data_IF_103669107369
#
_entry.id   IF_103669107369
#
_cell.length_a   1.000
_cell.length_b   1.000
_cell.length_c   1.000
_cell.angle_alpha   90.00
_cell.angle_beta   90.00
_cell.angle_gamma   90.00
#
_symmetry.space_group_name_H-M   'P 1'
#
loop_
_entity.id
_entity.type
_entity.pdbx_description
1 polymer ?
#
# COMPACT_ATOMS: atom_id res chain seq x y z
N UNK A 1 42.37 38.61 16.61
CA UNK A 1 43.59 37.64 17.02
C UNK A 1 43.60 37.31 15.67
N UNK A 2 44.86 37.31 15.36
CA UNK A 2 45.40 37.43 13.74
C UNK A 2 45.17 35.86 13.45
N UNK A 3 45.38 35.61 12.06
CA UNK A 3 45.81 35.28 10.86
C UNK A 3 45.30 34.87 9.79
N UNK A 4 46.12 35.81 8.47
CA UNK A 4 46.18 35.63 7.23
C UNK A 4 47.62 34.48 7.01
N UNK A 5 47.47 33.50 5.97
CA UNK A 5 48.25 32.79 5.41
C UNK A 5 48.07 31.58 5.24
N UNK A 6 47.84 30.79 3.68
CA UNK A 6 47.93 31.39 2.24
C UNK A 6 48.56 30.09 1.61
N UNK A 7 48.19 29.30 0.25
CA UNK A 7 49.07 28.74 -0.70
C UNK A 7 49.09 27.32 -0.34
N UNK A 8 48.25 26.66 -1.28
CA UNK A 8 49.03 26.04 -2.71
C UNK A 8 47.85 25.43 -3.38
N UNK A 9 48.09 25.34 -4.65
CA UNK A 9 47.15 24.88 -5.95
C UNK A 9 47.20 23.44 -5.76
N UNK A 10 46.17 22.70 -5.98
CA UNK A 10 45.81 21.56 -6.51
C UNK A 10 45.47 21.75 -7.57
N UNK A 11 45.31 21.44 -9.06
CA UNK A 11 45.17 22.03 -10.11
C UNK A 11 44.00 20.54 -10.78
N UNK A 12 42.71 20.85 -10.03
CA UNK A 12 41.61 19.55 -10.21
C UNK A 12 41.49 20.39 -12.08
N UNK A 13 41.67 18.92 -12.79
CA UNK A 13 41.13 19.41 -14.09
C UNK A 13 39.50 19.71 -14.08
N UNK A 14 39.16 20.51 -14.59
CA UNK A 14 37.27 20.00 -14.79
C UNK A 14 37.38 18.80 -15.57
N UNK A 15 36.52 18.11 -15.08
CA UNK A 15 35.74 16.90 -15.62
C UNK A 15 34.62 17.79 -15.93
N UNK A 16 34.52 17.74 -17.66
CA UNK A 16 33.74 18.19 -18.52
C UNK A 16 32.56 17.56 -17.92
N UNK A 17 31.85 18.74 -16.90
CA UNK A 17 30.01 18.10 -16.72
C UNK A 17 29.76 18.39 -17.94
N UNK A 18 29.27 17.70 -18.45
CA UNK A 18 27.70 16.77 -19.24
C UNK A 18 27.18 17.65 -19.17
N UNK A 19 26.96 19.02 -19.98
CA UNK A 19 25.89 19.82 -20.39
C UNK A 19 24.67 18.79 -19.65
N UNK A 20 23.66 19.83 -18.63
CA UNK A 20 22.97 18.87 -17.86
C UNK A 20 21.59 18.57 -18.92
N UNK A 21 21.29 17.29 -19.03
CA UNK A 21 20.61 16.74 -20.51
C UNK A 21 19.07 17.27 -19.51
N UNK A 22 18.54 18.28 -20.87
CA UNK A 22 17.10 18.71 -20.54
C UNK A 22 16.20 18.34 -19.66
N UNK A 23 16.27 17.23 -19.53
CA UNK A 23 15.70 15.86 -18.50
C UNK A 23 16.11 16.79 -16.73
N UNK A 24 17.45 16.29 -17.15
CA UNK A 24 18.30 16.67 -15.53
C UNK A 24 17.71 17.95 -14.74
N UNK A 25 17.76 18.99 -15.76
CA UNK A 25 17.60 20.31 -15.47
C UNK A 25 15.99 20.99 -15.17
N UNK A 26 15.05 20.09 -16.08
CA UNK A 26 13.68 19.80 -15.74
C UNK A 26 13.43 19.10 -14.28
N UNK A 27 13.96 17.94 -14.33
CA UNK A 27 13.99 17.54 -12.81
C UNK A 27 14.25 17.92 -11.46
N UNK A 28 15.29 18.79 -11.49
CA UNK A 28 16.28 19.72 -10.85
C UNK A 28 15.07 21.08 -10.31
N UNK A 29 14.23 21.32 -11.09
CA UNK A 29 13.87 22.50 -11.34
C UNK A 29 11.97 21.93 -10.54
N UNK A 30 11.39 21.25 -10.84
CA UNK A 30 10.54 20.44 -10.68
C UNK A 30 10.72 20.10 -9.00
N UNK A 31 11.93 19.71 -8.64
CA UNK A 31 12.29 19.36 -7.21
C UNK A 31 12.16 20.72 -6.24
N UNK A 32 12.95 21.85 -6.59
CA UNK A 32 12.84 23.25 -6.72
C UNK A 32 11.25 23.96 -5.92
N UNK A 33 10.56 23.63 -7.16
CA UNK A 33 9.28 23.86 -7.18
C UNK A 33 8.18 23.04 -6.17
N UNK A 34 8.40 21.81 -5.52
CA UNK A 34 8.08 20.94 -4.80
C UNK A 34 8.28 21.61 -2.98
N UNK A 35 9.98 21.85 -3.49
CA UNK A 35 10.59 21.97 -1.98
C UNK A 35 10.20 23.63 -1.37
N UNK A 36 9.57 24.51 -2.42
CA UNK A 36 9.05 25.83 -2.24
C UNK A 36 7.14 25.32 -1.74
N UNK A 37 7.09 24.54 -2.86
CA UNK A 37 5.01 24.27 -2.26
C UNK A 37 5.44 23.59 -0.81
N UNK A 38 6.15 22.38 -0.63
CA UNK A 38 5.89 22.34 0.72
C UNK A 38 6.50 23.41 1.68
N UNK A 39 7.49 24.06 1.54
CA UNK A 39 7.77 25.05 2.25
C UNK A 39 7.02 26.41 2.86
N UNK A 40 5.89 26.68 1.76
CA UNK A 40 4.76 27.26 1.78
C UNK A 40 3.55 26.65 2.59
N UNK A 41 3.19 25.54 2.35
CA UNK A 41 2.57 24.86 3.12
C UNK A 41 2.84 24.93 4.50
N UNK A 42 4.54 24.46 5.52
CA UNK A 42 4.38 24.50 6.37
C UNK A 42 4.07 26.03 6.93
N UNK A 43 4.84 27.12 6.02
CA UNK A 43 4.13 28.14 7.07
C UNK A 43 3.45 28.85 6.18
N UNK A 44 2.34 28.39 5.90
CA UNK A 44 1.02 28.62 5.99
C UNK A 44 0.05 27.82 7.27
N UNK A 45 0.69 26.32 7.51
CA UNK A 45 0.12 25.63 8.53
C UNK A 45 0.78 26.51 10.19
N UNK A 46 2.13 26.84 10.00
CA UNK A 46 2.40 27.79 11.36
C UNK A 46 1.63 29.22 11.25
N UNK A 47 1.21 29.68 10.58
CA UNK A 47 0.51 31.08 10.19
C UNK A 47 -0.90 30.45 11.44
N UNK A 48 -1.71 29.78 10.80
CA UNK A 48 -2.88 29.29 10.80
C UNK A 48 -2.69 28.98 12.66
N UNK A 49 -2.21 27.77 13.05
CA UNK A 49 -1.39 27.44 14.56
C UNK A 49 -1.23 28.76 15.03
N UNK A 50 -0.31 29.99 14.71
CA UNK A 50 -0.28 30.69 15.85
C UNK A 50 -1.78 31.76 15.61
N UNK A 51 -2.54 31.85 14.73
CA UNK A 51 -3.68 32.21 14.84
C UNK A 51 -4.64 32.17 15.65
N UNK A 52 -4.73 30.59 15.63
CA UNK A 52 -5.97 29.42 16.73
C UNK A 52 -5.23 29.61 17.99
N UNK A 53 -3.34 30.02 18.27
CA UNK A 53 -3.60 30.15 19.23
C UNK A 53 -3.96 31.24 20.20
N UNK A 54 -3.15 32.13 19.39
CA UNK A 54 -4.01 33.70 19.54
C UNK A 54 -5.52 33.88 20.18
N UNK A 55 -6.09 33.36 19.21
CA UNK A 55 -7.78 32.96 18.99
C UNK A 55 -8.05 32.26 20.72
N UNK A 56 -7.53 31.14 21.10
CA UNK A 56 -7.64 30.97 22.19
C UNK A 56 -6.99 31.42 23.71
N UNK A 57 -6.11 32.04 23.10
CA UNK A 57 -5.62 33.12 24.83
C UNK A 57 -6.79 34.13 24.71
N UNK A 58 -7.08 34.71 24.10
CA UNK A 58 -8.15 35.81 23.92
C UNK A 58 -9.40 35.34 24.29
N UNK A 59 -9.77 33.94 24.54
CA UNK A 59 -10.58 33.51 24.40
C UNK A 59 -11.12 32.96 26.16
N UNK A 60 -9.60 32.31 26.39
CA UNK A 60 -9.11 32.26 27.71
C UNK A 60 -9.14 33.28 28.56
N UNK A 61 -8.53 34.38 28.49
CA UNK A 61 -8.56 35.47 29.02
C UNK A 61 -10.08 36.30 29.15
N UNK A 62 -10.64 36.37 27.99
CA UNK A 62 -12.15 36.79 28.24
C UNK A 62 -12.90 35.79 29.36
N UNK A 63 -12.80 34.25 29.38
CA UNK A 63 -13.05 33.39 30.45
C UNK A 63 -12.90 33.81 32.02
N UNK A 64 -11.60 34.08 31.75
CA UNK A 64 -11.17 34.50 32.91
C UNK A 64 -11.85 35.70 33.79
N UNK A 65 -11.53 36.73 33.09
CA UNK A 65 -12.02 38.05 33.06
C UNK A 65 -13.52 38.34 33.66
N UNK A 66 -14.81 37.05 33.07
CA UNK A 66 -15.82 36.68 33.50
C UNK A 66 -16.14 36.06 34.76
N UNK A 67 -15.30 35.15 34.67
CA UNK A 67 -14.96 34.34 36.47
C UNK A 67 -14.70 35.30 37.65
N UNK A 68 -13.68 36.54 36.92
CA UNK A 68 -13.08 37.47 38.18
C UNK A 68 -14.29 38.31 38.61
N UNK A 69 -15.11 38.63 37.36
CA UNK A 69 -16.37 39.29 37.74
C UNK A 69 -17.39 38.92 38.45
N UNK A 70 -18.16 37.42 37.83
CA UNK A 70 -19.17 36.80 38.55
C UNK A 70 -18.30 36.41 40.07
N UNK A 71 -17.17 35.96 40.03
CA UNK A 71 -17.01 35.59 41.96
C UNK A 71 -16.59 37.20 42.29
N UNK A 72 -16.70 38.18 42.16
CA UNK A 72 -16.50 39.66 42.61
C UNK A 72 -18.39 39.96 43.00
N UNK A 73 -18.98 39.88 42.33
CA UNK A 73 -20.51 40.42 42.17
C UNK A 73 -20.99 39.18 43.40
N UNK A 74 -20.98 37.81 43.27
CA UNK A 74 -21.24 36.94 44.16
C UNK A 74 -20.77 36.86 45.62
N UNK A 75 -19.81 37.45 45.43
CA UNK A 75 -18.80 37.65 46.95
C UNK A 75 -19.42 39.16 47.69
N UNK A 76 -19.62 40.00 46.56
CA UNK A 76 -20.33 41.24 46.98
C UNK A 76 -22.00 41.27 47.61
N UNK A 77 -22.56 40.42 47.21
CA UNK A 77 -24.22 39.81 47.10
C UNK A 77 -24.23 38.92 48.48
N UNK A 78 -22.78 38.00 48.45
CA UNK A 78 -23.35 37.69 49.95
C UNK A 78 -22.49 38.75 51.13
N UNK A 79 -21.68 39.29 51.12
CA UNK A 79 -20.86 40.43 51.92
C UNK A 79 -22.52 41.46 52.03
N UNK A 80 -23.48 41.77 51.52
CA UNK A 80 -24.16 42.39 51.90
C UNK A 80 -25.52 42.07 52.43
N UNK A 81 -25.61 40.34 51.98
CA UNK A 81 -26.55 39.58 52.75
C UNK A 81 -26.11 39.21 54.06
N UNK A 82 -25.16 39.08 54.65
CA UNK A 82 -24.25 39.53 55.64
C UNK A 82 -24.77 40.87 56.96
N UNK A 83 -24.34 41.71 56.43
CA UNK A 83 -24.40 42.79 56.31
C UNK A 83 -26.10 43.07 56.75
N UNK A 84 -26.56 43.08 55.99
CA UNK A 84 -28.11 43.44 56.50
C UNK A 84 -28.80 41.83 57.40
N UNK A 85 -28.59 40.99 57.69
CA UNK A 85 -29.07 39.85 58.77
C UNK A 85 -27.99 40.90 60.28
N UNK A 86 -26.92 40.70 59.83
CA UNK A 86 -26.60 41.97 60.83
C UNK A 86 -26.71 43.03 61.28
N UNK A 87 -27.15 44.08 60.48
CA UNK A 87 -28.30 44.98 61.12
C UNK A 87 -29.74 44.37 61.39
N UNK A 88 -30.30 43.60 60.90
CA UNK A 88 -31.57 43.06 61.63
C UNK A 88 -31.30 42.22 62.92
N UNK A 89 -30.06 41.98 63.11
CA UNK A 89 -30.22 41.28 64.34
C UNK A 89 -29.52 42.46 65.19
N UNK A 90 -28.65 43.46 65.11
CA UNK A 90 -28.47 44.72 65.93
C UNK A 90 -30.10 45.29 66.35
N UNK A 91 -30.63 45.70 64.94
CA UNK A 91 -31.89 46.63 65.30
C UNK A 91 -32.87 45.71 66.20
N UNK A 92 -33.14 44.38 65.87
CA UNK A 92 -33.93 43.24 67.15
C UNK A 92 -32.99 43.47 68.18
N UNK A 93 -32.04 43.30 68.44
CA UNK A 93 -31.63 43.37 69.80
C UNK A 93 -31.94 44.82 70.50
N UNK A 94 -31.43 45.80 70.00
CA UNK A 94 -31.56 47.52 70.11
C UNK A 94 -33.17 47.28 70.88
N UNK A 95 -34.31 46.56 69.76
CA UNK A 95 -35.69 46.75 69.93
C UNK A 95 -36.17 46.16 71.60
N UNK A 96 -34.87 44.40 72.04
CA UNK A 96 -35.74 44.01 72.69
C UNK A 96 -34.86 44.57 74.33
N UNK A 97 -33.98 45.37 73.96
CA UNK A 97 -33.52 46.09 75.22
C UNK A 97 -33.96 47.07 75.44
N UNK A 98 -34.70 47.98 74.56
CA UNK A 98 -35.66 49.00 75.12
C UNK A 98 -37.22 48.23 75.68
N UNK A 99 -37.52 47.17 75.03
CA UNK A 99 -38.75 46.45 75.46
C UNK A 99 -38.20 45.67 77.26
N UNK A 100 -37.58 45.66 77.66
CA UNK A 100 -37.03 45.02 79.05
C UNK A 100 -36.89 46.03 79.60
N UNK A 101 -36.27 47.67 79.42
CA UNK A 101 -35.80 48.63 79.72
C UNK A 101 -37.44 49.04 80.04
N UNK A 102 -38.18 49.18 79.15
CA UNK A 102 -39.69 49.52 79.20
C UNK A 102 -40.45 48.92 80.44
N UNK A 103 -40.60 47.27 80.19
CA UNK A 103 -40.85 46.29 81.39
C UNK A 103 -40.41 46.86 82.67
N UNK A 104 -38.81 47.06 82.71
CA UNK A 104 -38.47 46.93 84.11
C UNK A 104 -39.06 48.85 84.94
N UNK A 105 -38.84 49.52 84.17
CA UNK A 105 -39.47 50.90 84.35
C UNK A 105 -40.92 50.51 85.07
N UNK A 106 -41.88 49.78 84.28
CA UNK A 106 -43.73 49.34 84.23
C UNK A 106 -43.62 48.70 85.40
N UNK A 107 -43.11 47.81 85.71
CA UNK A 107 -42.85 46.43 86.92
C UNK A 107 -42.53 47.38 88.41
N UNK A 108 -42.09 48.92 88.06
CA UNK A 108 -42.14 49.02 89.14
C UNK A 108 -43.45 49.63 90.30
N UNK A 109 -44.63 49.21 89.60
CA UNK A 109 -46.04 49.41 90.30
C UNK A 109 -46.37 47.73 90.60
N UNK A 110 -46.22 47.39 91.80
CA UNK A 110 -46.66 46.29 92.86
C UNK A 110 -47.43 45.54 92.61
N UNK A 111 -49.08 45.20 91.79
CA UNK A 111 -50.31 44.64 92.33
C UNK A 111 -50.66 43.93 90.46
N UNK A 112 -49.41 42.94 89.97
CA UNK A 112 -50.47 42.05 89.10
C UNK A 112 -48.88 41.05 88.55
N UNK A 113 -47.06 41.47 88.87
CA UNK A 113 -46.23 41.24 88.44
C UNK A 113 -46.01 39.79 87.90
N UNK A 114 -46.56 38.69 88.85
CA UNK A 114 -46.12 37.31 88.73
C UNK A 114 -47.16 36.67 87.35
N UNK A 115 -48.71 37.28 87.20
CA UNK A 115 -49.30 37.45 86.21
C UNK A 115 -48.65 37.17 84.51
N UNK A 116 -48.04 38.43 84.13
CA UNK A 116 -47.34 39.25 83.36
C UNK A 116 -46.40 38.59 83.58
N UNK A 117 -45.41 38.33 83.60
CA UNK A 117 -44.22 37.36 83.76
C UNK A 117 -44.91 36.13 82.98
N UNK A 118 -45.19 35.37 84.10
CA UNK A 118 -45.95 34.19 83.39
C UNK A 118 -46.45 34.23 82.10
N UNK A 119 -47.49 34.97 82.01
CA UNK A 119 -47.84 35.58 80.02
C UNK A 119 -46.57 35.71 79.53
N UNK A 120 -45.95 36.42 79.81
CA UNK A 120 -44.25 36.46 79.06
C UNK A 120 -43.70 35.46 78.63
N UNK A 121 -43.37 34.76 79.54
CA UNK A 121 -42.71 33.73 79.61
C UNK A 121 -43.19 32.54 78.70
N UNK A 122 -44.39 32.17 79.03
CA UNK A 122 -45.25 31.39 78.09
C UNK A 122 -45.45 32.12 76.63
N UNK A 123 -45.81 33.08 76.01
CA UNK A 123 -45.66 33.79 74.67
C UNK A 123 -44.27 33.12 74.15
N UNK A 124 -43.10 33.49 74.82
CA UNK A 124 -41.62 33.39 74.46
C UNK A 124 -41.19 32.06 74.37
N UNK A 125 -41.57 31.55 74.86
CA UNK A 125 -41.67 29.54 75.27
C UNK A 125 -42.43 29.38 73.90
N UNK A 126 -43.68 29.67 73.57
CA UNK A 126 -44.57 29.23 72.06
C UNK A 126 -43.36 29.80 70.78
N UNK A 127 -43.08 30.72 70.88
CA UNK A 127 -42.78 31.57 69.99
C UNK A 127 -41.19 30.94 69.54
N UNK A 128 -40.91 30.00 70.20
CA UNK A 128 -39.42 29.06 70.41
C UNK A 128 -39.83 28.02 69.83
N UNK A 129 -40.56 27.36 70.54
CA UNK A 129 -41.10 26.09 70.15
C UNK A 129 -41.61 26.26 68.55
N UNK A 130 -42.25 27.29 68.21
CA UNK A 130 -42.40 26.97 66.81
C UNK A 130 -41.49 28.11 65.80
N UNK A 131 -40.71 28.72 66.38
CA UNK A 131 -39.34 28.72 65.78
C UNK A 131 -38.19 27.30 65.37
N UNK A 132 -37.94 26.52 66.05
CA UNK A 132 -37.36 25.66 66.58
C UNK A 132 -37.92 24.43 65.77
N UNK A 133 -39.79 24.39 66.09
CA UNK A 133 -39.95 23.12 64.55
C UNK A 133 -40.19 23.49 63.28
N UNK A 134 -40.11 25.12 62.94
CA UNK A 134 -39.74 25.45 61.44
C UNK A 134 -38.42 25.17 61.22
N UNK A 135 -37.49 24.99 62.20
CA UNK A 135 -36.06 25.12 61.71
C UNK A 135 -35.71 23.57 61.56
N UNK A 136 -36.24 22.48 62.09
CA UNK A 136 -36.52 20.87 62.12
C UNK A 136 -36.78 20.73 60.81
N UNK A 137 -38.35 20.52 60.68
CA UNK A 137 -38.73 20.71 59.14
C UNK A 137 -38.16 21.33 58.44
N UNK A 138 -37.22 22.57 57.72
CA UNK A 138 -36.42 22.87 56.89
C UNK A 138 -35.09 21.95 56.93
N UNK A 139 -34.42 21.82 58.54
CA UNK A 139 -33.56 20.84 58.35
C UNK A 139 -33.88 19.52 57.65
N UNK A 140 -34.46 18.55 58.53
CA UNK A 140 -34.89 17.39 57.78
C UNK A 140 -35.18 17.41 55.76
N UNK A 141 -36.00 19.17 55.17
CA UNK A 141 -35.59 18.65 54.13
C UNK A 141 -34.89 18.74 53.42
N UNK A 142 -33.41 19.78 53.69
CA UNK A 142 -32.56 19.67 53.45
C UNK A 142 -31.63 18.41 53.21
N UNK A 143 -31.37 17.73 54.66
CA UNK A 143 -30.92 16.25 54.88
C UNK A 143 -31.47 15.69 53.15
N UNK A 144 -32.38 15.44 53.79
CA UNK A 144 -33.21 14.32 52.47
C UNK A 144 -32.96 14.98 51.11
N UNK A 145 -32.47 16.25 50.82
CA UNK A 145 -31.93 16.38 49.89
C UNK A 145 -30.49 16.36 49.53
N UNK A 146 -29.94 16.60 50.35
CA UNK A 146 -28.62 15.99 50.63
C UNK A 146 -28.14 14.27 50.49
N UNK A 147 -29.03 13.36 51.12
CA UNK A 147 -29.05 12.48 50.94
C UNK A 147 -29.48 11.71 49.52
N UNK A 148 -30.35 12.72 48.77
CA UNK A 148 -30.59 12.43 46.91
C UNK A 148 -29.12 12.87 46.29
N UNK A 149 -28.78 14.11 46.41
CA UNK A 149 -27.64 14.34 45.82
C UNK A 149 -26.29 13.39 46.14
N UNK A 150 -25.91 13.16 47.16
CA UNK A 150 -24.89 12.01 47.61
C UNK A 150 -25.46 11.18 46.89
N UNK A 151 -26.32 10.45 46.78
CA UNK A 151 -26.19 8.72 46.09
C UNK A 151 -26.38 8.67 44.51
N UNK A 152 -27.04 10.41 44.24
CA UNK A 152 -26.53 10.66 42.60
C UNK A 152 -24.74 11.05 42.15
N UNK A 153 -24.27 11.68 43.20
CA UNK A 153 -22.71 11.95 43.05
C UNK A 153 -21.84 10.27 42.84
N UNK A 154 -22.32 9.31 44.20
CA UNK A 154 -22.36 7.78 44.37
C UNK A 154 -22.22 7.18 42.53
N UNK A 155 -23.94 7.35 42.36
CA UNK A 155 -23.90 6.52 41.34
C UNK A 155 -23.08 7.20 39.85
N UNK A 156 -23.23 8.68 39.76
CA UNK A 156 -21.73 9.10 39.00
C UNK A 156 -20.68 8.69 38.82
N UNK A 157 -20.06 8.67 40.45
CA UNK A 157 -18.53 8.29 40.59
C UNK A 157 -18.21 6.67 39.74
N UNK A 158 -19.21 6.20 40.07
CA UNK A 158 -19.25 4.42 39.66
C UNK A 158 -19.85 4.36 37.59
N UNK A 159 -20.31 5.55 37.51
CA UNK A 159 -20.30 5.34 35.86
C UNK A 159 -18.97 5.81 34.85
N UNK A 160 -18.26 6.78 35.58
CA UNK A 160 -17.73 7.73 34.87
C UNK A 160 -16.13 6.35 34.89
N UNK A 161 -16.30 5.84 36.50
CA UNK A 161 -15.18 4.47 36.90
C UNK A 161 -15.37 3.75 35.33
N UNK A 162 -16.65 3.13 35.55
CA UNK A 162 -16.87 1.78 34.56
C UNK A 162 -16.76 2.77 33.00
N UNK A 163 -16.92 3.88 32.86
CA UNK A 163 -16.14 4.24 31.32
C UNK A 163 -15.01 4.49 31.35
N UNK A 164 -14.11 4.81 32.19
CA UNK A 164 -12.58 4.84 32.44
C UNK A 164 -12.16 4.14 31.74
N UNK A 165 -12.45 2.49 32.88
CA UNK A 165 -12.22 1.39 32.60
C UNK A 165 -12.38 0.87 31.16
N UNK A 166 -13.28 0.93 30.85
CA UNK A 166 -13.32 0.70 29.46
C UNK A 166 -12.43 1.25 28.13
N UNK A 167 -12.42 2.46 28.26
CA UNK A 167 -11.47 3.07 27.69
C UNK A 167 -10.00 2.83 27.87
N UNK A 168 -9.53 2.49 28.81
CA UNK A 168 -8.61 1.71 28.83
C UNK A 168 -7.95 0.23 28.47
N UNK A 169 -9.34 -0.30 28.53
CA UNK A 169 -9.31 -1.85 27.64
C UNK A 169 -9.30 -1.76 26.34
N UNK A 170 -10.31 -0.37 25.57
CA UNK A 170 -10.30 -0.22 24.37
C UNK A 170 -8.99 0.21 23.84
N UNK A 171 -8.13 0.91 24.47
CA UNK A 171 -6.86 1.73 24.13
C UNK A 171 -5.77 0.43 24.46
N UNK A 172 -5.63 -0.45 24.99
CA UNK A 172 -5.19 -1.75 25.00
C UNK A 172 -5.03 -2.50 23.79
N UNK A 173 -6.58 -3.27 23.95
CA UNK A 173 -7.05 -3.73 22.30
C UNK A 173 -6.19 -2.59 20.93
N UNK A 174 -6.74 -1.72 21.25
CA UNK A 174 -5.91 -1.12 19.92
C UNK A 174 -4.62 -0.74 19.50
N UNK A 175 -3.39 -0.84 20.85
CA UNK A 175 -2.28 -0.91 20.49
C UNK A 175 -1.89 -2.33 20.38
N UNK A 176 -2.52 -3.11 20.56
CA UNK A 176 -2.84 -5.03 19.93
C UNK A 176 -2.73 -4.96 18.80
N UNK A 177 -4.14 -4.39 18.30
CA UNK A 177 -4.50 -4.39 17.02
C UNK A 177 -3.39 -3.41 16.22
N UNK A 178 -2.83 -2.59 16.31
CA UNK A 178 -1.49 -2.03 15.99
C UNK A 178 -0.57 -2.97 15.79
N UNK A 179 0.00 -3.38 16.85
CA UNK A 179 1.18 -4.37 16.52
C UNK A 179 0.93 -4.95 15.48
N UNK A 180 0.00 -6.17 15.37
CA UNK A 180 -0.89 -7.34 14.46
C UNK A 180 -1.01 -6.58 13.17
N UNK A 181 -1.01 -5.35 13.03
CA UNK A 181 -1.07 -5.02 11.56
C UNK A 181 0.06 -4.75 11.01
N UNK A 182 1.29 -3.97 11.91
CA UNK A 182 2.66 -3.56 11.47
C UNK A 182 3.14 -5.26 11.39
N UNK A 183 2.93 -6.33 12.35
CA UNK A 183 3.59 -7.64 11.73
C UNK A 183 2.92 -7.76 10.32
N UNK A 184 1.46 -7.51 10.16
CA UNK A 184 1.26 -7.58 8.52
C UNK A 184 1.56 -7.36 7.56
N UNK A 185 1.76 -6.01 7.86
CA UNK A 185 2.54 -4.90 6.63
C UNK A 185 4.14 -5.86 5.93
N UNK A 186 4.76 -6.22 7.52
CA UNK A 186 5.90 -6.47 7.51
C UNK A 186 5.79 -7.91 6.07
N UNK A 187 5.23 -8.99 6.84
CA UNK A 187 4.52 -10.03 5.79
C UNK A 187 4.44 -9.41 4.46
N UNK A 188 2.97 -8.77 4.29
CA UNK A 188 2.86 -8.49 2.84
C UNK A 188 3.86 -7.68 2.21
N UNK A 189 4.62 -6.67 2.48
CA UNK A 189 6.07 -6.30 1.73
C UNK A 189 6.91 -7.35 1.33
N UNK A 190 7.19 -8.71 2.40
CA UNK A 190 7.96 -9.35 1.92
C UNK A 190 7.23 -10.45 0.81
N UNK A 191 6.09 -10.54 1.15
CA UNK A 191 5.47 -11.31 -0.34
C UNK A 191 5.22 -10.49 -1.58
N UNK A 192 5.30 -8.97 -1.70
CA UNK A 192 5.66 -7.87 -2.63
C UNK A 192 6.54 -8.35 -2.98
N UNK A 193 7.91 -8.23 -2.45
CA UNK A 193 9.19 -8.42 -3.08
C UNK A 193 9.05 -9.81 -3.87
N UNK A 194 9.07 -11.22 -2.99
CA UNK A 194 8.94 -12.38 -4.10
C UNK A 194 7.98 -12.36 -5.29
N UNK A 195 7.20 -11.74 -5.16
CA UNK A 195 6.04 -11.83 -6.12
C UNK A 195 7.01 -10.79 -7.52
N UNK A 196 7.15 -9.60 -7.29
CA UNK A 196 8.26 -8.96 -7.93
C UNK A 196 9.54 -9.62 -8.73
N UNK A 197 10.04 -10.75 -7.90
CA UNK A 197 11.47 -11.45 -8.41
C UNK A 197 11.17 -12.84 -9.22
N UNK A 198 9.36 -13.23 -8.69
CA UNK A 198 8.43 -14.19 -9.49
C UNK A 198 8.45 -14.04 -10.84
N UNK A 199 7.97 -12.61 -10.95
CA UNK A 199 7.35 -11.96 -12.22
C UNK A 199 8.67 -11.76 -12.99
N UNK A 200 10.17 -11.44 -12.78
CA UNK A 200 11.05 -10.88 -13.38
C UNK A 200 11.64 -12.52 -14.22
N UNK A 201 11.54 -13.59 -13.00
CA UNK A 201 11.97 -14.69 -13.48
C UNK A 201 10.90 -14.91 -14.52
N UNK A 202 9.90 -15.31 -14.62
CA UNK A 202 8.65 -15.65 -15.40
C UNK A 202 9.04 -14.41 -16.99
N UNK A 203 9.53 -13.30 -16.78
CA UNK A 203 9.85 -12.28 -17.66
C UNK A 203 10.59 -13.54 -18.48
N UNK A 204 11.82 -13.69 -18.15
CA UNK A 204 13.02 -13.96 -19.12
C UNK A 204 12.66 -15.65 -19.57
N UNK A 205 11.84 -16.60 -18.60
CA UNK A 205 11.45 -17.79 -19.19
C UNK A 205 10.23 -17.39 -20.27
N UNK A 206 9.56 -16.44 -20.26
CA UNK A 206 8.89 -16.08 -21.72
C UNK A 206 10.04 -16.00 -22.80
N UNK A 207 11.09 -14.85 -22.60
CA UNK A 207 12.01 -14.03 -23.30
C UNK A 207 12.77 -15.79 -23.93
N UNK A 208 13.40 -16.59 -23.03
CA UNK A 208 14.10 -17.76 -23.52
C UNK A 208 13.18 -18.63 -24.91
N UNK A 209 11.68 -18.82 -23.86
CA UNK A 209 10.62 -19.76 -24.92
C UNK A 209 10.39 -18.87 -26.51
N UNK A 210 10.47 -17.69 -26.30
CA UNK A 210 10.35 -17.11 -27.69
C UNK A 210 11.70 -17.39 -28.08
N UNK A 211 12.74 -17.21 -27.86
CA UNK A 211 14.06 -17.06 -28.80
C UNK A 211 14.16 -18.62 -29.18
N UNK A 212 13.54 -19.79 -28.37
CA UNK A 212 13.55 -20.97 -28.70
C UNK A 212 12.44 -21.18 -29.83
N UNK A 213 11.70 -20.50 -29.53
CA UNK A 213 10.70 -20.75 -30.97
C UNK A 213 10.73 -20.25 -32.06
N UNK A 214 11.66 -18.82 -32.00
CA UNK A 214 12.09 -18.10 -33.36
C UNK A 214 13.54 -18.97 -34.26
N UNK A 215 14.63 -19.32 -32.98
CA UNK A 215 15.18 -20.53 -33.58
C UNK A 215 14.91 -21.67 -34.38
N UNK A 216 14.14 -22.04 -33.44
CA UNK A 216 13.32 -23.42 -34.12
C UNK A 216 12.74 -23.07 -35.76
N UNK A 217 12.00 -21.95 -35.44
CA UNK A 217 11.23 -21.58 -37.07
C UNK A 217 12.62 -20.87 -37.83
N UNK A 218 13.74 -20.63 -38.14
CA UNK A 218 14.74 -20.60 -38.65
C UNK A 218 15.23 -21.45 -39.45
N UNK A 219 15.31 -22.69 -38.31
CA UNK A 219 16.06 -24.16 -38.20
C UNK A 219 14.68 -24.94 -39.54
N UNK A 220 13.31 -24.44 -39.23
CA UNK A 220 12.67 -25.47 -40.05
C UNK A 220 12.43 -24.24 -41.50
N UNK A 221 12.93 -23.16 -41.58
CA UNK A 221 13.03 -22.06 -43.25
C UNK A 221 14.17 -22.79 -44.28
N UNK A 222 15.14 -23.20 -42.95
CA UNK A 222 16.38 -23.46 -43.26
C UNK A 222 16.21 -25.03 -43.89
N UNK A 223 15.53 -25.99 -43.47
CA UNK A 223 14.89 -27.45 -43.96
C UNK A 223 13.97 -27.30 -45.28
N UNK A 224 13.14 -26.37 -44.86
CA UNK A 224 12.08 -26.38 -46.72
C UNK A 224 13.41 -25.86 -47.63
N UNK A 225 13.92 -24.57 -47.17
CA UNK A 225 14.84 -24.17 -48.33
C UNK A 225 15.58 -25.34 -49.00
N UNK A 226 16.17 -25.53 -47.93
CA UNK A 226 17.71 -27.40 -48.88
C UNK A 226 16.63 -28.21 -49.42
N UNK A 227 15.26 -28.72 -48.69
CA UNK A 227 14.99 -29.69 -49.12
C UNK A 227 14.56 -28.86 -50.70
N UNK A 228 13.96 -27.89 -50.59
CA UNK A 228 13.91 -27.51 -52.39
C UNK A 228 14.53 -27.54 -53.17
N UNK A 229 15.96 -26.75 -52.77
CA UNK A 229 16.76 -26.86 -53.35
C UNK A 229 17.18 -28.12 -53.85
N UNK A 230 17.54 -29.19 -53.11
CA UNK A 230 17.60 -30.59 -53.67
C UNK A 230 16.94 -30.97 -55.12
N UNK A 231 15.13 -31.08 -54.43
CA UNK A 231 14.26 -30.48 -55.33
C UNK A 231 14.46 -30.24 -57.25
N UNK A 232 15.33 -28.98 -56.65
CA UNK A 232 15.48 -28.24 -58.32
C UNK A 232 17.19 -29.27 -58.68
N UNK A 233 17.66 -29.52 -57.92
CA UNK A 233 18.46 -29.84 -58.46
C UNK A 233 18.53 -31.74 -58.96
N UNK A 234 17.50 -32.31 -58.73
CA UNK A 234 16.92 -33.55 -58.92
C UNK A 234 16.35 -33.53 -60.11
N UNK A 235 15.38 -32.38 -60.44
CA UNK A 235 14.43 -32.01 -61.69
C UNK A 235 16.00 -31.46 -62.59
N UNK A 236 16.50 -30.61 -62.45
CA UNK A 236 17.92 -30.49 -63.52
C UNK A 236 18.46 -31.16 -63.94
N UNK A 237 19.07 -32.45 -63.21
CA UNK A 237 19.93 -33.40 -63.34
C UNK A 237 18.93 -33.87 -63.96
N UNK A 238 18.12 -34.68 -64.07
CA UNK A 238 17.15 -35.14 -64.70
C UNK A 238 17.03 -34.88 -66.71
N UNK A 239 16.72 -33.50 -66.38
CA UNK A 239 16.73 -32.76 -67.55
C UNK A 239 17.87 -32.50 -68.59
N UNK A 240 18.57 -32.74 -67.74
CA UNK A 240 20.21 -32.41 -68.52
C UNK A 240 20.55 -33.89 -68.93
N UNK A 241 20.46 -34.80 -67.98
CA UNK A 241 20.60 -36.17 -68.54
C UNK A 241 19.57 -37.27 -69.36
N UNK A 242 18.92 -36.58 -70.02
CA UNK A 242 17.59 -36.49 -70.94
C UNK A 242 18.33 -35.88 -72.22
N UNK A 243 18.76 -34.62 -71.83
CA UNK A 243 19.17 -34.01 -73.36
C UNK A 243 20.62 -34.42 -73.74
N UNK A 244 21.66 -34.88 -72.87
CA UNK A 244 22.48 -35.24 -72.45
C UNK A 244 22.75 -36.75 -73.86
N UNK A 245 21.30 -37.57 -73.33
CA UNK A 245 20.96 -38.99 -73.64
C UNK A 245 20.68 -38.96 -75.08
N UNK A 246 19.65 -37.63 -75.01
CA UNK A 246 19.21 -37.70 -76.42
C UNK A 246 20.19 -37.15 -77.83
N UNK A 247 21.19 -35.76 -77.51
CA UNK A 247 22.55 -35.82 -78.01
C UNK A 247 23.37 -36.75 -78.81
N UNK A 248 23.22 -37.50 -77.67
CA UNK A 248 25.06 -38.83 -77.92
C UNK A 248 23.14 -39.86 -78.75
N UNK A 249 22.29 -40.28 -78.42
CA UNK A 249 21.38 -40.73 -79.66
C UNK A 249 21.91 -40.34 -80.85
N UNK A 250 21.32 -38.63 -81.14
CA UNK A 250 21.65 -38.33 -82.36
C UNK A 250 22.98 -38.22 -82.99
N UNK A 251 24.05 -38.51 -82.30
CA UNK A 251 25.41 -38.57 -82.69
C UNK A 251 25.63 -39.98 -83.28
N UNK A 252 24.98 -41.12 -82.44
CA UNK A 252 25.67 -42.31 -82.99
C UNK A 252 24.11 -42.88 -84.06
N UNK A 253 23.12 -41.65 -84.05
CA UNK A 253 23.11 -42.02 -85.88
C UNK A 253 23.47 -41.76 -86.94
N UNK A 254 24.32 -40.38 -86.12
CA UNK A 254 24.92 -39.52 -87.41
C UNK A 254 26.34 -40.61 -87.54
N UNK A 255 26.45 -41.09 -87.07
CA UNK A 255 28.15 -42.23 -87.08
C UNK A 255 27.63 -42.92 -87.74
N UNK A 256 26.48 -43.72 -87.75
CA UNK A 256 25.77 -45.20 -88.14
C UNK A 256 25.44 -44.56 -89.82
N UNK A 257 24.92 -43.31 -90.21
CA UNK A 257 24.38 -43.24 -91.62
C UNK A 257 26.00 -42.82 -92.34
N UNK A 258 26.58 -42.75 -91.44
CA UNK A 258 28.52 -42.20 -92.28
C UNK A 258 28.90 -43.92 -92.53
N UNK A 259 28.02 -45.11 -91.95
CA UNK A 259 28.58 -45.96 -92.40
C UNK A 259 29.69 -46.65 -90.95
N UNK A 260 29.84 -46.01 -90.00
CA UNK A 260 31.01 -46.15 -89.27
C UNK A 260 30.76 -47.40 -88.40
N UNK A 261 29.38 -47.04 -87.64
CA UNK A 261 28.57 -47.89 -87.05
C UNK A 261 27.31 -48.88 -87.54
N UNK A 262 27.02 -49.09 -86.45
CA UNK A 262 25.34 -49.85 -86.29
C UNK A 262 24.23 -48.92 -86.40
N UNK A 263 23.22 -48.86 -86.74
CA UNK A 263 21.87 -47.97 -86.85
C UNK A 263 22.06 -48.45 -85.17
N UNK A 264 21.26 -47.24 -84.31
CA UNK A 264 21.25 -47.26 -82.97
C UNK A 264 19.82 -47.95 -82.77
N UNK A 265 19.09 -48.67 -81.92
CA UNK A 265 17.75 -49.11 -81.73
C UNK A 265 17.28 -47.55 -81.94
N UNK A 266 16.01 -47.63 -82.09
CA UNK A 266 14.59 -46.55 -82.72
C UNK A 266 14.00 -46.40 -81.10
N UNK A 267 14.30 -45.76 -79.88
CA UNK A 267 13.62 -45.36 -79.22
C UNK A 267 12.41 -44.54 -79.14
N UNK A 268 11.31 -45.01 -79.05
CA UNK A 268 10.37 -44.31 -78.67
C UNK A 268 9.81 -43.54 -77.41
N UNK A 269 10.30 -42.06 -77.35
CA UNK A 269 9.73 -41.18 -76.25
C UNK A 269 8.38 -40.37 -76.35
N UNK A 270 7.60 -41.40 -76.13
CA UNK A 270 5.90 -41.32 -75.67
C UNK A 270 6.30 -41.98 -74.51
N UNK A 271 5.02 -41.64 -73.76
CA UNK A 271 4.24 -41.50 -72.53
C UNK A 271 2.99 -42.61 -72.49
N UNK A 272 3.36 -43.32 -73.65
CA UNK A 272 2.52 -45.06 -73.88
C UNK A 272 2.82 -46.04 -72.83
N UNK A 273 2.07 -46.83 -72.49
CA UNK A 273 2.43 -47.89 -71.46
C UNK A 273 3.43 -49.19 -72.72
N UNK A 274 3.53 -49.07 -73.94
CA UNK A 274 4.20 -49.78 -74.88
C UNK A 274 5.28 -48.76 -74.68
N UNK A 275 6.01 -48.28 -74.40
CA UNK A 275 7.09 -47.35 -74.53
C UNK A 275 8.47 -48.49 -74.52
N UNK A 276 9.14 -48.52 -75.37
CA UNK A 276 10.50 -49.12 -75.57
C UNK A 276 11.66 -48.88 -74.43
N UNK A 277 11.53 -47.13 -74.08
CA UNK A 277 12.06 -46.08 -73.15
C UNK A 277 12.17 -46.95 -71.94
N UNK A 278 12.96 -47.76 -71.42
CA UNK A 278 13.25 -48.12 -69.92
C UNK A 278 13.48 -46.78 -69.07
N UNK A 279 14.11 -45.64 -69.69
CA UNK A 279 14.33 -44.31 -69.07
C UNK A 279 13.04 -43.56 -68.71
N UNK A 280 11.94 -44.20 -68.48
CA UNK A 280 10.92 -43.69 -68.12
C UNK A 280 10.06 -43.63 -67.37
N UNK A 281 10.02 -44.83 -66.58
CA UNK A 281 8.92 -45.14 -65.32
C UNK A 281 8.78 -44.09 -64.38
N UNK A 282 9.67 -43.54 -64.20
CA UNK A 282 9.28 -42.34 -62.80
C UNK A 282 8.41 -41.19 -63.45
N UNK A 283 6.78 -41.41 -63.34
CA UNK A 283 5.92 -40.17 -63.28
C UNK A 283 6.67 -39.47 -62.01
N UNK A 284 6.65 -37.69 -62.23
CA UNK A 284 6.58 -37.18 -60.85
C UNK A 284 5.76 -37.04 -60.09
N UNK A 285 5.72 -38.16 -59.13
CA UNK A 285 4.67 -38.28 -57.95
C UNK A 285 5.35 -36.47 -57.20
N UNK A 286 4.00 -35.52 -57.18
CA UNK A 286 4.62 -34.54 -56.92
C UNK A 286 4.97 -33.58 -55.18
N UNK A 287 5.25 -35.13 -54.53
CA UNK A 287 5.65 -34.93 -53.62
C UNK A 287 6.55 -36.15 -53.11
N UNK A 288 7.86 -35.52 -53.15
CA UNK A 288 9.02 -36.31 -52.66
C UNK A 288 9.43 -36.14 -51.25
N UNK A 289 8.81 -37.49 -50.81
CA UNK A 289 8.99 -37.56 -49.16
C UNK A 289 10.57 -37.76 -49.07
N UNK A 290 11.06 -37.34 -47.90
CA UNK A 290 12.34 -36.87 -47.20
C UNK A 290 12.93 -38.90 -47.19
N UNK A 291 12.39 -39.82 -47.01
CA UNK A 291 12.50 -41.03 -47.59
C UNK A 291 13.07 -41.66 -48.21
N UNK A 292 12.92 -40.99 -49.60
CA UNK A 292 13.39 -41.15 -51.26
C UNK A 292 14.45 -40.45 -51.60
N UNK A 293 14.73 -39.43 -50.90
CA UNK A 293 16.10 -38.71 -51.20
C UNK A 293 17.70 -39.64 -51.07
N UNK A 294 18.76 -39.65 -51.66
CA UNK A 294 19.94 -40.47 -51.75
C UNK A 294 20.52 -39.85 -50.61
N UNK A 295 21.65 -41.19 -49.76
CA UNK A 295 22.05 -40.66 -48.93
C UNK A 295 22.77 -39.35 -49.15
N UNK A 296 23.81 -38.87 -50.02
CA UNK A 296 24.25 -37.78 -50.95
C UNK A 296 23.50 -36.55 -50.59
N UNK A 297 21.97 -36.89 -51.24
CA UNK A 297 21.46 -35.48 -50.72
C UNK A 297 20.43 -35.06 -49.54
N UNK A 298 20.62 -36.36 -48.66
CA UNK A 298 19.79 -36.22 -47.31
C UNK A 298 21.53 -35.57 -46.38
N UNK A 299 22.72 -35.52 -46.59
CA UNK A 299 23.64 -35.32 -45.97
C UNK A 299 23.80 -33.55 -46.77
N UNK A 300 23.29 -33.48 -47.77
CA UNK A 300 23.48 -31.72 -48.44
C UNK A 300 22.21 -30.98 -47.44
N UNK A 301 21.27 -31.54 -47.02
CA UNK A 301 19.99 -31.08 -46.42
C UNK A 301 20.48 -30.81 -44.36
N UNK A 302 21.41 -31.96 -44.16
CA UNK A 302 22.10 -31.44 -42.87
C UNK A 302 23.47 -31.16 -43.09
N UNK A 303 23.88 -30.05 -42.67
CA UNK A 303 25.21 -29.50 -42.45
C UNK A 303 25.88 -30.03 -41.39
N UNK A 304 27.09 -30.28 -41.61
CA UNK A 304 27.85 -30.88 -40.72
C UNK A 304 27.88 -30.44 -38.70
N UNK A 305 27.43 -29.38 -39.17
CA UNK A 305 27.38 -28.40 -37.38
C UNK A 305 25.98 -28.59 -37.30
N UNK A 306 24.78 -29.00 -37.65
CA UNK A 306 23.83 -29.32 -37.13
C UNK A 306 23.49 -30.63 -36.57
N UNK A 307 24.33 -31.75 -37.49
CA UNK A 307 24.80 -33.36 -36.58
C UNK A 307 25.75 -32.79 -35.61
N UNK A 308 26.40 -31.77 -35.25
CA UNK A 308 27.16 -32.21 -34.05
C UNK A 308 26.47 -31.50 -32.83
N UNK A 309 25.85 -30.16 -33.44
CA UNK A 309 25.12 -29.46 -32.32
C UNK A 309 24.22 -30.62 -31.49
N UNK A 310 23.60 -31.08 -32.18
CA UNK A 310 22.11 -31.81 -31.82
C UNK A 310 23.39 -33.27 -31.01
N UNK A 311 24.48 -34.07 -31.30
CA UNK A 311 25.27 -34.90 -30.63
C UNK A 311 25.38 -34.59 -29.65
N UNK A 312 25.97 -32.92 -29.22
CA UNK A 312 26.79 -32.71 -28.52
C UNK A 312 26.22 -31.81 -27.62
N UNK A 313 25.05 -31.23 -27.74
CA UNK A 313 24.12 -30.07 -26.80
C UNK A 313 22.71 -30.78 -26.41
N UNK A 314 21.96 -31.83 -27.01
CA UNK A 314 20.62 -32.44 -26.09
C UNK A 314 20.95 -33.23 -25.03
N UNK A 315 22.25 -33.58 -24.58
CA UNK A 315 22.02 -34.30 -23.50
C UNK A 315 22.34 -33.00 -22.34
N UNK A 316 23.34 -31.97 -22.90
CA UNK A 316 23.59 -31.15 -21.83
C UNK A 316 22.22 -30.27 -21.39
N UNK A 317 21.43 -30.30 -22.49
CA UNK A 317 20.21 -29.11 -22.56
C UNK A 317 19.27 -30.24 -21.07
N UNK A 318 18.71 -31.35 -21.83
CA UNK A 318 17.99 -31.87 -20.90
C UNK A 318 17.92 -32.46 -19.92
N UNK A 319 19.44 -32.20 -19.37
CA UNK A 319 20.01 -32.75 -18.03
C UNK A 319 19.67 -31.38 -17.27
N UNK A 320 19.95 -29.92 -17.54
CA UNK A 320 19.59 -29.05 -17.45
C UNK A 320 18.06 -28.44 -16.77
N UNK A 321 17.20 -29.21 -18.25
CA UNK A 321 15.71 -28.62 -17.69
C UNK A 321 15.21 -29.46 -16.59
N UNK A 322 15.75 -31.22 -16.66
CA UNK A 322 15.33 -32.46 -15.22
C UNK A 322 15.96 -31.97 -14.20
N UNK A 323 16.89 -31.21 -13.95
CA UNK A 323 17.02 -30.50 -12.80
C UNK A 323 16.44 -29.02 -12.47
N UNK A 324 16.27 -28.21 -13.13
CA UNK A 324 15.26 -27.36 -13.02
C UNK A 324 13.65 -27.81 -12.43
N UNK A 325 12.98 -28.98 -13.26
CA UNK A 325 11.94 -29.46 -12.85
C UNK A 325 12.09 -30.24 -11.41
N UNK A 326 13.04 -30.91 -10.87
CA UNK A 326 13.90 -31.65 -9.76
C UNK A 326 13.50 -30.56 -8.60
N UNK A 327 14.21 -29.70 -8.85
CA UNK A 327 14.67 -27.82 -7.76
C UNK A 327 13.40 -27.59 -7.66
N UNK A 328 12.18 -27.29 -8.58
CA UNK A 328 11.35 -26.78 -8.32
C UNK A 328 10.15 -27.67 -7.48
N UNK A 329 10.40 -29.05 -7.90
CA UNK A 329 9.89 -30.49 -7.03
C UNK A 329 9.87 -30.04 -5.49
N UNK A 330 11.09 -30.39 -4.90
CA UNK A 330 11.19 -30.30 -4.09
C UNK A 330 11.17 -29.06 -3.39
N UNK A 331 11.23 -27.89 -3.68
CA UNK A 331 10.61 -26.74 -3.40
C UNK A 331 9.02 -26.77 -3.02
N UNK A 332 8.27 -27.06 -3.74
CA UNK A 332 6.67 -27.54 -3.63
C UNK A 332 6.75 -28.56 -2.77
N UNK A 333 7.14 -29.75 -2.26
CA UNK A 333 7.54 -30.47 -1.04
C UNK A 333 7.87 -30.12 0.40
N UNK A 334 8.36 -28.80 0.04
CA UNK A 334 8.84 -28.03 1.83
C UNK A 334 8.08 -26.91 2.26
N UNK A 335 7.14 -27.00 1.24
CA UNK A 335 5.99 -26.44 1.21
C UNK A 335 4.97 -26.63 1.69
N UNK A 336 4.46 -27.84 1.24
CA UNK A 336 3.34 -28.42 1.74
C UNK A 336 3.78 -29.32 2.82
N UNK A 337 4.80 -29.78 3.56
CA UNK A 337 5.38 -29.50 4.95
C UNK A 337 5.37 -28.78 5.69
N UNK A 338 4.63 -27.77 5.81
CA UNK A 338 4.71 -26.17 6.33
C UNK A 338 3.31 -25.89 6.42
N UNK A 339 2.15 -26.52 6.08
CA UNK A 339 0.95 -26.25 6.27
C UNK A 339 0.48 -27.38 7.19
#
# INVERSE_FOLDING_TARGET
FCHRKGKKSSKHEPKSEKEPDLETARANAALWELKLKTTEQDLSDYRGAHHDMARMNEQLTNQLSRSERDSVDMTGYWQREVEDREEKLVHGLKKCAAEVQHAYNECSKPSDWHWTCSAFFSLEQDMLESTVKKNSTKMETKEKKLSEATAKVASLERALEEISRRLEQQEEKEKRNLVTIQASQVELDKLQKLLAMKDKEMQRVKQLARTIVDKRKEAEEFFHEALDHVRQEIVASRLQYKKEALQDYQQKFREATAGIMRFPPICTLNKSPNSTSYLYADSPSTEVQMSQLTWEQKEKVIPPQVAYTFTQHLPTQLTYIESLTFVNSQHLSVYECTL
#
